data_IF_606014767743
#
_entry.id   IF_606014767743
#
_cell.length_a   1.000
_cell.length_b   1.000
_cell.length_c   1.000
_cell.angle_alpha   90.00
_cell.angle_beta   90.00
_cell.angle_gamma   90.00
#
_symmetry.space_group_name_H-M   'P 1'
#
loop_
_entity.id
_entity.type
_entity.pdbx_description
1 polymer ?
#
# COMPACT_ATOMS: atom_id res chain seq x y z
N UNK A 1 -9.34 25.15 -7.30
CA UNK A 1 -9.14 25.84 -8.15
C UNK A 1 -7.76 26.09 -9.31
N UNK A 2 -8.26 25.56 -10.60
CA UNK A 2 -6.76 25.89 -11.13
C UNK A 2 -5.89 27.32 -11.39
N UNK A 3 -4.83 27.13 -11.59
CA UNK A 3 -3.76 28.67 -11.39
C UNK A 3 -4.48 29.14 -13.00
N UNK A 4 -4.06 30.51 -12.70
CA UNK A 4 -3.82 31.37 -13.97
C UNK A 4 -3.10 30.93 -14.95
N UNK A 5 -1.93 29.99 -14.84
CA UNK A 5 -1.15 29.79 -15.76
C UNK A 5 -2.30 28.47 -17.06
N UNK A 6 -2.92 28.09 -16.45
CA UNK A 6 -3.48 26.45 -16.78
C UNK A 6 -4.99 27.61 -17.33
N UNK A 7 -5.69 27.86 -16.44
CA UNK A 7 -6.64 28.64 -17.22
C UNK A 7 -6.49 29.62 -18.44
N UNK A 8 -4.99 30.31 -18.51
CA UNK A 8 -5.31 31.15 -19.76
C UNK A 8 -4.31 29.81 -21.05
N UNK A 9 -3.61 28.84 -20.74
CA UNK A 9 -3.99 27.98 -21.45
C UNK A 9 -5.44 26.85 -21.96
N UNK A 10 -6.03 27.23 -21.02
CA UNK A 10 -7.08 26.67 -21.34
C UNK A 10 -8.15 27.40 -22.28
N UNK A 11 -8.23 28.94 -21.76
CA UNK A 11 -8.92 30.19 -22.39
C UNK A 11 -8.14 30.27 -24.17
N UNK A 12 -6.77 29.95 -24.17
CA UNK A 12 -6.47 30.08 -24.93
C UNK A 12 -6.52 28.89 -26.56
N UNK A 13 -7.34 27.63 -25.77
CA UNK A 13 -7.84 26.34 -26.56
C UNK A 13 -6.46 25.70 -26.81
N UNK A 14 -5.44 25.85 -25.67
CA UNK A 14 -4.17 24.88 -26.04
C UNK A 14 -3.70 23.85 -25.69
N UNK A 15 -4.37 23.52 -24.56
CA UNK A 15 -4.49 21.82 -23.65
C UNK A 15 -4.69 21.03 -24.66
N UNK A 16 -5.41 20.92 -25.46
CA UNK A 16 -5.15 19.81 -26.60
C UNK A 16 -3.93 19.49 -27.19
N UNK A 17 -3.10 20.39 -26.95
CA UNK A 17 -1.90 19.80 -27.82
C UNK A 17 -0.79 19.31 -26.95
N UNK A 18 -0.12 18.07 -27.44
CA UNK A 18 0.41 17.70 -26.74
C UNK A 18 1.67 17.88 -25.55
N UNK A 19 2.16 18.67 -26.20
CA UNK A 19 3.34 19.37 -25.58
C UNK A 19 2.96 20.38 -24.68
N UNK A 20 1.98 21.05 -24.97
CA UNK A 20 1.30 22.00 -24.10
C UNK A 20 1.07 21.29 -22.45
N UNK A 21 0.23 20.24 -22.56
CA UNK A 21 -0.48 18.97 -21.58
C UNK A 21 0.71 18.86 -20.93
N UNK A 22 1.33 18.38 -21.49
CA UNK A 22 2.22 17.52 -20.87
C UNK A 22 3.34 18.64 -20.25
N UNK A 23 3.93 19.64 -20.87
CA UNK A 23 4.26 20.51 -19.97
C UNK A 23 3.31 21.15 -18.37
N UNK A 24 1.96 21.22 -19.04
CA UNK A 24 1.38 22.21 -17.31
C UNK A 24 1.00 20.89 -16.50
N UNK A 25 0.94 19.19 -16.71
CA UNK A 25 1.33 17.91 -16.22
C UNK A 25 2.43 18.25 -15.52
N UNK A 26 3.70 18.52 -16.19
CA UNK A 26 4.82 18.26 -15.21
C UNK A 26 5.31 19.56 -14.64
N UNK A 27 4.50 20.74 -14.53
CA UNK A 27 4.31 21.74 -13.66
C UNK A 27 3.95 21.37 -12.01
N UNK A 28 2.40 21.31 -12.74
CA UNK A 28 1.56 20.70 -11.83
C UNK A 28 1.72 19.64 -10.51
N UNK A 29 2.31 18.72 -10.78
CA UNK A 29 3.34 17.43 -10.03
C UNK A 29 4.05 18.21 -9.57
N UNK A 30 5.36 19.05 -10.23
CA UNK A 30 6.04 20.30 -9.18
C UNK A 30 5.74 20.80 -8.28
N UNK A 31 4.62 21.68 -8.22
CA UNK A 31 3.72 22.09 -7.58
C UNK A 31 3.45 21.95 -5.97
N UNK A 32 3.53 22.67 -5.35
CA UNK A 32 3.20 22.27 -3.56
C UNK A 32 2.12 21.57 -3.82
N UNK A 33 1.21 22.26 -4.63
CA UNK A 33 -0.52 21.85 -4.51
C UNK A 33 -0.56 20.27 -4.78
N UNK A 34 0.38 19.45 -5.24
CA UNK A 34 0.40 18.24 -5.76
C UNK A 34 0.44 17.33 -4.42
N UNK A 35 0.78 17.73 -3.35
CA UNK A 35 0.94 17.16 -2.26
C UNK A 35 -0.61 16.59 -1.77
N UNK A 36 -1.69 17.02 -2.61
CA UNK A 36 -3.09 16.55 -2.64
C UNK A 36 -2.99 15.04 -3.55
N UNK A 37 -1.82 14.43 -3.97
CA UNK A 37 -1.89 13.20 -4.51
C UNK A 37 -1.36 12.02 -3.20
N UNK A 38 -0.67 12.90 -1.99
CA UNK A 38 -0.16 12.00 -1.06
C UNK A 38 -1.41 11.91 0.06
N UNK A 39 -1.94 13.49 0.57
CA UNK A 39 -3.10 13.43 1.68
C UNK A 39 -4.02 12.78 1.30
N UNK A 40 -4.75 13.39 -0.28
CA UNK A 40 -6.55 12.51 -0.38
C UNK A 40 -5.79 10.99 -1.37
N UNK A 41 -5.07 10.63 -1.98
CA UNK A 41 -5.12 9.93 -3.04
C UNK A 41 -4.29 8.68 -2.16
N UNK A 42 -3.24 8.75 -2.17
CA UNK A 42 -2.26 7.74 -1.15
C UNK A 42 -3.02 7.63 0.29
N UNK A 43 -3.57 8.53 1.33
CA UNK A 43 -3.86 8.32 2.10
C UNK A 43 -5.23 7.17 2.17
N UNK A 44 -5.89 7.24 0.74
CA UNK A 44 -7.07 6.62 0.57
C UNK A 44 -6.84 4.96 0.19
N UNK A 45 -5.78 5.38 -0.48
CA UNK A 45 -5.39 3.94 -1.53
C UNK A 45 -4.90 3.11 -0.17
N UNK A 46 -4.18 3.53 0.67
CA UNK A 46 -3.22 2.78 1.80
C UNK A 46 -4.00 2.75 3.07
N UNK A 47 -5.18 3.25 3.07
CA UNK A 47 -6.07 3.24 3.84
C UNK A 47 -5.50 4.01 5.47
N UNK A 48 -4.34 5.24 5.42
CA UNK A 48 -4.41 5.26 6.04
C UNK A 48 -5.30 6.43 7.30
N UNK A 49 -6.45 6.51 6.43
CA UNK A 49 -7.37 7.41 7.45
C UNK A 49 -8.17 6.38 8.48
N UNK A 50 -7.75 5.20 8.37
CA UNK A 50 -8.11 4.25 9.44
C UNK A 50 -7.24 4.06 10.46
N UNK A 51 -6.27 5.18 10.39
CA UNK A 51 -5.47 4.82 12.04
C UNK A 51 -5.67 5.49 12.70
N UNK A 52 -6.72 6.83 12.40
CA UNK A 52 -7.35 7.03 13.83
C UNK A 52 -8.58 6.22 14.73
N UNK A 53 -9.15 5.47 14.02
CA UNK A 53 -9.84 4.67 14.73
C UNK A 53 -9.29 3.22 14.90
N UNK A 54 -7.75 3.00 14.44
CA UNK A 54 -7.23 2.10 15.26
C UNK A 54 -7.00 2.31 16.33
N UNK A 55 -7.50 1.03 17.95
CA UNK A 55 -6.85 1.16 18.96
C UNK A 55 -6.55 0.47 19.77
N UNK A 56 -5.14 0.57 19.13
CA UNK A 56 -4.53 -0.85 20.15
C UNK A 56 -4.38 -1.64 21.70
N UNK A 57 -4.57 -2.20 22.46
CA UNK A 57 -4.78 -3.06 23.14
C UNK A 57 -3.74 -2.43 24.19
N UNK A 58 -3.52 -1.24 25.10
CA UNK A 58 -2.80 -0.74 25.97
C UNK A 58 -2.01 -1.71 26.68
N UNK A 59 -2.50 -2.78 27.24
CA UNK A 59 -1.48 -3.89 27.96
C UNK A 59 -0.90 -4.77 27.28
N UNK A 60 -1.11 -5.16 25.80
CA UNK A 60 -0.34 -5.73 25.24
C UNK A 60 0.64 -4.76 24.07
N UNK A 61 0.56 -3.50 23.52
CA UNK A 61 1.25 -2.62 22.99
C UNK A 61 1.38 -1.34 23.94
N UNK A 62 1.94 -1.57 25.12
CA UNK A 62 1.91 0.03 25.98
C UNK A 62 3.09 1.36 25.48
N UNK A 63 3.57 1.02 25.02
CA UNK A 63 4.57 1.89 24.36
C UNK A 63 4.00 2.93 23.18
N UNK A 64 2.37 2.17 22.80
CA UNK A 64 1.76 2.76 21.67
C UNK A 64 0.91 4.07 22.00
N UNK A 65 0.95 4.99 21.59
CA UNK A 65 0.26 6.51 21.93
C UNK A 65 0.42 7.38 20.62
N UNK A 66 -0.64 8.62 20.83
CA UNK A 66 -1.17 8.89 19.36
C UNK A 66 0.32 9.72 18.60
N UNK A 67 1.01 10.14 19.11
CA UNK A 67 2.69 10.40 18.63
C UNK A 67 3.02 9.27 18.00
N UNK A 68 3.07 8.23 18.33
CA UNK A 68 3.35 7.54 17.62
C UNK A 68 2.82 6.90 16.29
N UNK A 69 1.39 6.86 16.44
CA UNK A 69 0.17 7.18 15.23
C UNK A 69 0.30 8.38 14.37
N UNK A 70 0.43 9.02 14.61
CA UNK A 70 0.67 10.24 13.58
C UNK A 70 2.08 10.43 12.97
N UNK A 71 3.22 9.20 14.20
CA UNK A 71 4.42 9.31 12.88
C UNK A 71 4.58 8.28 12.08
N UNK A 72 3.59 7.13 12.07
CA UNK A 72 3.51 5.82 10.90
C UNK A 72 2.69 7.01 10.40
N UNK A 73 1.99 7.47 10.26
CA UNK A 73 1.15 8.63 9.13
C UNK A 73 1.80 9.12 8.47
N UNK A 74 2.63 10.01 8.68
CA UNK A 74 3.96 11.02 8.50
C UNK A 74 4.82 10.50 7.49
N UNK A 75 5.37 9.36 8.05
CA UNK A 75 5.91 8.25 7.44
C UNK A 75 5.54 7.44 6.06
N UNK A 76 4.34 7.51 5.97
CA UNK A 76 4.28 7.12 4.86
C UNK A 76 3.65 8.17 4.11
N UNK A 77 3.15 8.92 4.08
CA UNK A 77 2.64 10.11 3.62
C UNK A 77 4.23 11.08 3.11
N UNK A 78 5.61 11.10 4.16
CA UNK A 78 6.63 11.32 3.32
C UNK A 78 7.06 10.68 2.54
N UNK A 79 6.85 9.65 2.63
CA UNK A 79 7.78 8.24 1.54
C UNK A 79 7.32 8.21 0.58
N UNK A 80 5.74 8.25 0.18
CA UNK A 80 5.34 8.31 -1.10
C UNK A 80 5.20 9.67 -1.57
N UNK A 81 5.45 11.11 -1.14
CA UNK A 81 5.69 12.23 -1.48
C UNK A 81 7.15 12.07 -2.22
N UNK A 82 7.95 12.14 -1.34
CA UNK A 82 9.30 11.62 -2.30
C UNK A 82 9.56 10.68 -3.46
N UNK A 83 8.68 9.49 -3.07
CA UNK A 83 8.36 8.89 -5.13
C UNK A 83 8.15 10.00 -5.95
N UNK A 84 6.49 10.50 -5.28
CA UNK A 84 5.81 11.25 -6.59
C UNK A 84 7.36 12.58 -7.35
N UNK A 85 7.74 13.15 -6.24
CA UNK A 85 8.32 14.39 -5.97
C UNK A 85 9.81 14.13 -6.88
N UNK A 86 10.32 13.19 -6.70
CA UNK A 86 11.56 12.45 -7.29
C UNK A 86 11.29 12.20 -8.73
N UNK A 87 10.11 11.86 -9.27
CA UNK A 87 9.77 11.08 -9.88
C UNK A 87 10.21 9.76 -10.03
N UNK A 88 10.17 8.72 -8.70
CA UNK A 88 10.53 7.62 -9.13
C UNK A 88 10.01 7.06 -9.89
N UNK A 89 10.30 5.32 -9.88
CA UNK A 89 9.85 4.44 -10.41
C UNK A 89 8.53 4.13 -9.66
N UNK A 90 7.24 3.76 -9.56
CA UNK A 90 6.43 3.52 -8.83
C UNK A 90 6.79 2.30 -7.97
N UNK A 91 7.47 1.31 -8.62
CA UNK A 91 8.11 -0.03 -7.91
C UNK A 91 8.94 0.50 -6.56
N UNK A 92 9.20 1.34 -6.66
CA UNK A 92 10.39 1.66 -5.27
C UNK A 92 9.09 1.66 -4.19
N UNK A 93 7.67 1.97 -4.29
CA UNK A 93 6.85 1.84 -3.24
C UNK A 93 6.69 0.32 -2.41
N UNK A 94 7.43 -0.92 -3.09
CA UNK A 94 7.58 -2.17 -2.88
C UNK A 94 8.94 -2.41 -2.27
N UNK A 95 10.06 -1.75 -2.90
CA UNK A 95 10.97 -1.91 -2.39
C UNK A 95 12.25 -1.44 -1.95
N UNK A 96 11.98 0.07 -1.66
CA UNK A 96 13.06 1.12 -1.59
C UNK A 96 13.60 0.99 0.14
N UNK A 97 14.54 1.19 -0.20
CA UNK A 97 15.99 1.10 0.56
C UNK A 97 16.13 2.60 1.70
N UNK A 98 14.86 3.09 1.66
CA UNK A 98 15.38 4.08 2.65
C UNK A 98 13.61 4.18 3.28
N UNK A 99 13.46 5.07 4.24
CA UNK A 99 12.31 5.50 4.51
C UNK A 99 12.44 7.05 5.25
N UNK A 100 11.24 7.28 5.79
CA UNK A 100 11.28 8.83 7.28
C UNK A 100 11.07 8.49 8.14
N UNK A 101 11.94 8.94 9.17
CA UNK A 101 11.58 8.57 10.81
C UNK A 101 11.95 9.79 11.24
N UNK A 102 10.97 10.38 12.58
CA UNK A 102 11.75 10.90 13.53
C UNK A 102 12.26 10.33 14.54
N UNK A 103 12.61 10.19 15.73
CA UNK A 103 13.28 9.77 16.63
C UNK A 103 12.17 8.51 17.71
N UNK A 104 10.72 9.34 17.54
CA UNK A 104 9.93 8.49 18.26
C UNK A 104 9.87 7.23 17.50
N UNK A 105 9.51 7.46 15.60
CA UNK A 105 9.03 5.88 15.26
C UNK A 105 10.58 5.22 14.88
N UNK A 106 11.76 5.82 14.56
CA UNK A 106 13.59 5.05 14.86
C UNK A 106 13.07 4.25 16.53
N UNK A 107 12.76 4.66 17.30
CA UNK A 107 13.03 4.00 18.27
C UNK A 107 11.73 2.92 18.37
N UNK A 108 10.83 2.85 17.76
CA UNK A 108 9.94 1.80 18.09
C UNK A 108 10.74 0.70 16.44
N UNK A 109 11.04 1.10 15.47
CA UNK A 109 11.76 0.41 14.58
C UNK A 109 13.43 -0.08 15.17
N UNK A 110 13.62 0.27 16.10
CA UNK A 110 14.84 -0.32 16.63
C UNK A 110 16.13 0.68 15.58
N UNK A 111 15.75 1.69 15.13
CA UNK A 111 17.03 2.26 14.48
C UNK A 111 17.76 3.26 14.92
N UNK A 112 19.08 3.18 15.44
CA UNK A 112 19.63 3.93 16.32
C UNK A 112 20.48 5.18 15.42
N UNK A 113 20.39 6.02 16.27
CA UNK A 113 21.25 7.45 15.97
C UNK A 113 20.48 8.46 15.27
N UNK A 114 19.45 8.02 15.20
CA UNK A 114 17.80 9.06 15.31
C UNK A 114 17.54 9.97 16.34
N UNK A 115 17.51 11.53 16.40
CA UNK A 115 17.14 12.15 17.35
C UNK A 115 16.34 13.72 16.92
N UNK A 116 15.47 13.54 17.70
CA UNK A 116 14.32 14.90 17.76
C UNK A 116 13.35 14.52 16.85
N UNK A 117 12.58 15.14 16.83
CA UNK A 117 11.06 15.03 16.50
C UNK A 117 11.15 15.54 14.91
N UNK A 118 12.01 15.99 14.07
CA UNK A 118 11.42 16.60 12.86
C UNK A 118 12.52 14.99 12.13
N UNK A 119 11.37 14.97 11.22
CA UNK A 119 11.57 13.25 9.98
C UNK A 119 12.93 13.68 9.27
N UNK A 120 13.52 13.13 8.71
CA UNK A 120 14.27 12.83 8.35
C UNK A 120 14.59 11.51 6.92
N UNK A 121 14.83 11.26 6.04
CA UNK A 121 15.30 10.42 4.60
C UNK A 121 16.28 9.37 5.13
N UNK A 122 16.38 8.20 6.25
CA UNK A 122 17.34 7.35 5.98
C UNK A 122 17.99 6.59 5.45
N UNK A 123 18.65 5.56 4.68
CA UNK A 123 18.92 4.90 4.09
C UNK A 123 18.77 3.35 5.07
N UNK A 124 18.41 2.34 4.52
CA UNK A 124 17.58 0.95 5.38
C UNK A 124 19.13 0.16 4.70
N UNK A 125 19.59 -0.62 5.90
CA UNK A 125 20.10 -1.59 5.28
C UNK A 125 19.25 -3.02 5.89
N UNK A 126 19.96 -4.19 5.13
CA UNK A 126 18.95 -5.67 5.20
C UNK A 126 18.74 -5.75 6.63
N UNK A 127 19.96 -5.65 7.48
CA UNK A 127 19.64 -6.06 8.77
C UNK A 127 18.74 -5.19 9.34
N UNK A 128 17.85 -3.95 9.14
CA UNK A 128 17.28 -3.05 9.43
C UNK A 128 15.68 -4.17 9.37
N UNK A 129 15.44 -4.72 8.39
CA UNK A 129 14.13 -5.68 7.71
C UNK A 129 13.06 -4.39 7.78
N UNK A 130 13.13 -3.35 7.44
CA UNK A 130 12.55 -2.35 6.77
C UNK A 130 12.72 -2.09 5.27
N UNK A 131 11.96 -1.48 4.50
CA UNK A 131 11.61 -0.80 3.55
C UNK A 131 10.24 -1.41 2.98
N UNK A 132 10.26 -0.30 1.72
CA UNK A 132 8.78 -0.86 1.26
C UNK A 132 7.51 -0.05 2.25
N UNK A 133 6.50 -0.89 1.61
CA UNK A 133 5.00 -0.22 2.13
C UNK A 133 4.72 -1.09 2.95
N UNK A 134 5.23 -2.47 2.57
CA UNK A 134 4.23 -3.68 3.24
C UNK A 134 5.07 -3.60 4.87
N UNK A 135 6.15 -2.97 4.68
CA UNK A 135 6.94 -2.81 6.49
C UNK A 135 6.70 -1.96 6.98
N UNK A 136 5.87 -0.93 6.75
CA UNK A 136 5.77 0.28 7.31
C UNK A 136 4.36 -0.26 8.07
N UNK A 137 4.11 0.61 9.72
CA UNK A 137 4.05 0.03 10.54
C UNK A 137 2.59 0.72 10.52
N UNK A 138 2.14 1.54 9.82
CA UNK A 138 0.98 2.13 9.19
C UNK A 138 0.27 1.09 8.32
N UNK A 139 0.92 0.62 7.84
CA UNK A 139 0.20 -0.58 6.80
C UNK A 139 -0.02 -1.73 7.50
N UNK A 140 0.92 -2.37 8.32
CA UNK A 140 0.51 -3.07 9.18
C UNK A 140 -0.27 -3.21 10.62
N UNK A 141 -0.20 -1.97 10.97
CA UNK A 141 -1.61 -1.90 11.74
C UNK A 141 -2.91 -1.73 11.00
N UNK A 142 -3.44 -0.93 9.95
CA UNK A 142 -4.69 -0.79 9.50
C UNK A 142 -4.96 -2.13 8.86
N UNK A 143 -3.94 -3.11 8.92
CA UNK A 143 -4.57 -4.50 8.40
C UNK A 143 -4.27 -5.47 9.38
N UNK A 144 -4.25 -5.18 10.91
CA UNK A 144 -4.35 -5.78 12.27
C UNK A 144 -5.79 -5.54 13.16
N UNK A 145 -5.84 -6.18 14.04
CA UNK A 145 -6.90 -6.00 14.97
C UNK A 145 -5.90 -5.38 16.28
N UNK A 146 -7.04 -4.68 17.28
CA UNK A 146 -6.41 -3.89 18.54
C UNK A 146 -5.54 -4.78 19.22
N UNK A 147 -5.83 -6.23 19.30
CA UNK A 147 -4.97 -7.14 20.16
C UNK A 147 -4.54 -8.13 19.31
N UNK A 148 -4.00 -7.97 18.07
CA UNK A 148 -3.01 -9.06 17.25
C UNK A 148 -3.32 -9.03 15.50
N UNK A 149 -2.03 -9.41 15.15
CA UNK A 149 -2.38 -9.87 13.38
C UNK A 149 -3.26 -10.16 12.79
N UNK A 150 -3.57 -9.75 12.05
CA UNK A 150 -4.61 -10.38 11.19
C UNK A 150 -4.01 -10.68 9.62
N UNK A 151 -3.15 -12.23 9.37
CA UNK A 151 -3.05 -12.57 7.85
C UNK A 151 -3.99 -12.65 7.14
N UNK A 152 -5.19 -12.20 7.48
CA UNK A 152 -6.24 -12.56 6.53
C UNK A 152 -6.70 -11.19 6.10
N UNK A 153 -6.53 -9.97 6.96
CA UNK A 153 -6.71 -8.70 6.10
C UNK A 153 -5.25 -8.35 5.48
N UNK A 154 -4.29 -8.54 6.11
CA UNK A 154 -3.01 -8.19 5.41
C UNK A 154 -2.71 -8.87 3.78
N UNK A 155 -3.21 -10.18 3.77
CA UNK A 155 -3.71 -10.45 2.72
C UNK A 155 -4.30 -10.12 1.79
N UNK A 156 -5.59 -9.38 2.03
CA UNK A 156 -6.72 -8.87 1.59
C UNK A 156 -6.00 -7.82 1.16
N UNK A 157 -5.58 -7.00 2.22
CA UNK A 157 -4.77 -5.87 1.44
C UNK A 157 -4.13 -6.24 0.39
N UNK A 158 -2.96 -7.01 -0.07
CA UNK A 158 -1.94 -7.21 -0.44
C UNK A 158 -3.06 -7.55 -2.35
N UNK A 159 -3.80 -8.19 -1.78
CA UNK A 159 -5.08 -8.79 -3.11
C UNK A 159 -5.66 -7.46 -3.74
N UNK A 160 -5.67 -6.44 -3.12
CA UNK A 160 -6.99 -5.40 -3.58
C UNK A 160 -6.43 -4.08 -3.47
N UNK A 161 -5.10 -4.13 -2.83
CA UNK A 161 -4.37 -2.65 -3.10
C UNK A 161 -3.09 -2.78 -4.05
N UNK A 162 -2.94 -4.32 -3.62
CA UNK A 162 -1.47 -4.16 -4.63
C UNK A 162 -1.49 -4.73 -6.13
N UNK A 163 -2.67 -6.14 -6.16
CA UNK A 163 -2.63 -7.03 -6.93
C UNK A 163 -4.32 -6.50 -8.16
N UNK A 164 -4.92 -5.88 -7.54
CA UNK A 164 -5.83 -5.80 -8.31
C UNK A 164 -7.15 -6.60 -8.57
N UNK A 165 -7.59 -7.89 -7.45
CA UNK A 165 -7.70 -9.29 -7.34
C UNK A 165 -8.64 -9.27 -5.92
N UNK A 166 -9.71 -8.40 -5.98
CA UNK A 166 -10.30 -8.50 -4.52
C UNK A 166 -10.84 -9.46 -4.49
N UNK A 167 -10.59 -9.97 -3.12
CA UNK A 167 -11.29 -11.52 -2.38
C UNK A 167 -12.57 -11.67 -2.64
N UNK A 168 -13.59 -12.69 -3.17
CA UNK A 168 -14.50 -12.38 -3.23
C UNK A 168 -15.31 -12.03 -1.53
N UNK A 169 -16.67 -11.05 -1.86
CA UNK A 169 -17.37 -10.69 -0.64
C UNK A 169 -17.45 -11.96 0.01
N UNK A 170 -17.72 -12.17 1.66
CA UNK A 170 -18.10 -13.35 2.41
C UNK A 170 -19.01 -13.48 2.18
N UNK A 171 -19.22 -14.56 2.02
CA UNK A 171 -20.87 -15.48 2.08
C UNK A 171 -21.45 -15.22 2.90
N UNK A 172 -23.05 -15.23 3.02
CA UNK A 172 -23.86 -14.52 3.48
C UNK A 172 -23.91 -15.98 4.49
N UNK A 173 -24.64 -15.89 5.74
CA UNK A 173 -24.61 -16.56 6.46
C UNK A 173 -23.54 -17.32 7.22
N UNK A 174 -22.14 -17.00 7.10
CA UNK A 174 -21.32 -17.74 7.65
C UNK A 174 -21.36 -16.92 8.73
N UNK A 175 -21.29 -17.97 9.98
CA UNK A 175 -21.17 -17.15 11.42
C UNK A 175 -19.98 -16.81 11.99
N UNK A 176 -20.19 -15.64 12.41
CA UNK A 176 -19.04 -14.72 12.53
C UNK A 176 -18.08 -15.90 13.71
N UNK A 177 -16.56 -16.25 13.56
CA UNK A 177 -15.80 -17.36 14.09
C UNK A 177 -15.73 -16.37 15.48
N UNK A 178 -16.44 -17.21 16.73
CA UNK A 178 -15.71 -17.13 17.93
C UNK A 178 -14.40 -16.75 18.34
N UNK A 179 -14.22 -15.66 18.57
CA UNK A 179 -12.25 -15.75 19.03
C UNK A 179 -11.93 -16.91 19.62
N UNK A 180 -12.67 -17.45 20.62
CA UNK A 180 -12.68 -18.81 21.31
C UNK A 180 -12.65 -20.17 20.80
N UNK A 181 -12.88 -20.20 19.41
CA UNK A 181 -12.78 -22.09 19.20
C UNK A 181 -11.34 -22.24 18.82
N UNK A 182 -10.42 -21.69 18.91
CA UNK A 182 -9.26 -22.24 18.62
C UNK A 182 -8.45 -22.04 19.69
N UNK A 183 -7.33 -22.94 19.97
CA UNK A 183 -6.56 -22.68 21.25
C UNK A 183 -5.41 -21.78 21.32
N UNK A 184 -5.75 -20.48 21.94
CA UNK A 184 -4.85 -19.69 22.18
C UNK A 184 -3.92 -19.71 22.44
N UNK A 185 -3.17 -20.81 22.51
CA UNK A 185 -1.50 -21.16 22.24
C UNK A 185 -1.04 -21.22 20.96
N UNK A 186 -2.35 -21.41 20.50
CA UNK A 186 -1.41 -21.93 19.10
C UNK A 186 -0.94 -20.71 17.63
N UNK A 187 0.30 -20.71 17.42
CA UNK A 187 0.37 -20.09 16.58
C UNK A 187 -0.77 -19.53 15.66
N UNK A 188 -0.69 -18.03 15.18
CA UNK A 188 -1.37 -17.83 14.26
C UNK A 188 -1.93 -18.76 12.76
N UNK A 189 -0.59 -19.22 12.02
CA UNK A 189 -0.28 -20.20 11.37
C UNK A 189 -1.08 -21.29 11.79
N UNK A 190 -1.05 -21.79 12.55
CA UNK A 190 -1.44 -23.26 12.98
C UNK A 190 -3.28 -22.89 13.22
N UNK A 191 -3.68 -21.60 13.45
CA UNK A 191 -5.09 -21.67 13.87
C UNK A 191 -5.91 -20.98 12.60
N UNK A 192 -4.92 -20.54 11.71
CA UNK A 192 -5.32 -20.47 10.16
C UNK A 192 -5.85 -21.93 9.49
N UNK A 193 -4.39 -22.69 9.60
CA UNK A 193 -4.58 -24.09 9.12
C UNK A 193 -5.84 -24.48 9.62
N UNK A 194 -6.13 -24.76 10.71
CA UNK A 194 -7.34 -25.41 11.48
C UNK A 194 -8.24 -24.80 10.88
N UNK A 195 -8.37 -23.65 10.60
CA UNK A 195 -9.57 -22.42 10.00
C UNK A 195 -9.98 -23.23 8.83
N UNK A 196 -9.22 -23.46 8.11
CA UNK A 196 -9.07 -23.87 6.66
C UNK A 196 -9.22 -25.03 6.09
N UNK A 197 -9.71 -25.82 7.68
CA UNK A 197 -9.72 -27.29 7.63
C UNK A 197 -11.45 -27.39 6.89
N UNK A 198 -12.10 -26.33 6.88
CA UNK A 198 -13.51 -26.06 6.66
C UNK A 198 -13.64 -25.86 5.10
N UNK A 199 -13.96 -26.32 3.90
CA UNK A 199 -14.12 -26.19 2.53
C UNK A 199 -14.45 -25.18 2.59
N UNK A 200 -15.55 -24.55 3.07
CA UNK A 200 -15.93 -22.98 2.38
C UNK A 200 -15.10 -22.42 2.82
N UNK A 201 -14.52 -22.17 4.13
CA UNK A 201 -13.66 -20.82 4.71
C UNK A 201 -12.23 -21.22 3.76
N UNK A 202 -11.97 -22.43 3.64
CA UNK A 202 -10.51 -23.00 2.55
C UNK A 202 -10.60 -21.81 1.00
N UNK A 203 -11.89 -21.79 0.59
CA UNK A 203 -12.06 -21.47 -0.83
C UNK A 203 -11.04 -19.65 -0.74
N UNK A 204 -11.72 -19.09 -0.19
CA UNK A 204 -11.33 -17.37 0.20
C UNK A 204 -9.86 -17.57 1.07
N UNK A 205 -9.63 -17.93 1.94
CA UNK A 205 -8.23 -18.01 2.77
C UNK A 205 -7.60 -18.33 1.95
N UNK A 206 -7.32 -19.70 1.55
CA UNK A 206 -6.19 -20.24 0.40
C UNK A 206 -5.58 -19.10 -0.40
N UNK A 207 -6.29 -17.92 -0.88
CA UNK A 207 -5.88 -16.78 -1.78
C UNK A 207 -4.84 -16.13 -0.85
N UNK A 208 -5.92 -15.54 0.38
CA UNK A 208 -5.25 -14.44 1.31
C UNK A 208 -4.24 -14.79 2.84
N UNK A 209 -4.64 -15.96 3.26
CA UNK A 209 -3.46 -16.10 4.07
C UNK A 209 -2.21 -16.15 3.83
N UNK A 210 -1.60 -17.40 2.77
CA UNK A 210 -0.01 -17.20 2.39
C UNK A 210 0.18 -15.94 2.25
N UNK A 211 -0.26 -15.00 1.75
CA UNK A 211 -0.45 -13.28 1.28
C UNK A 211 0.38 -12.70 2.79
N UNK A 212 -0.41 -12.79 3.54
CA UNK A 212 -0.63 -11.92 4.91
C UNK A 212 0.34 -12.61 5.83
N UNK A 213 0.09 -13.69 6.14
CA UNK A 213 1.67 -14.83 6.51
C UNK A 213 2.47 -14.26 6.10
N UNK A 214 3.12 -14.05 5.09
CA UNK A 214 4.05 -13.14 4.96
C UNK A 214 5.31 -12.14 5.73
N UNK A 215 3.95 -11.69 6.11
CA UNK A 215 3.93 -10.09 7.38
C UNK A 215 4.06 -10.61 9.03
N UNK A 216 3.87 -11.33 9.04
CA UNK A 216 4.10 -12.34 10.32
C UNK A 216 5.07 -11.73 11.47
N UNK A 217 6.08 -11.65 10.26
CA UNK A 217 7.62 -11.42 11.42
C UNK A 217 7.24 -9.64 11.88
N UNK A 218 6.11 -9.32 11.63
CA UNK A 218 5.66 -8.04 12.08
C UNK A 218 4.31 -8.13 13.23
N UNK A 219 4.34 -7.76 14.52
CA UNK A 219 3.27 -7.80 15.90
C UNK A 219 2.13 -6.51 15.01
N UNK A 220 1.05 -6.37 15.65
CA UNK A 220 -0.11 -5.31 14.98
C UNK A 220 0.29 -4.06 15.13
N UNK A 221 1.47 -3.62 15.94
CA UNK A 221 1.64 -1.90 15.28
C UNK A 221 3.23 -2.09 14.95
N UNK A 222 3.12 -3.02 13.64
CA UNK A 222 4.79 -3.25 13.28
C UNK A 222 5.94 -3.13 13.85
N UNK A 223 5.87 -3.62 15.42
CA UNK A 223 6.87 -4.03 16.19
C UNK A 223 7.83 -5.14 15.15
N UNK A 224 9.20 -5.49 14.80
CA UNK A 224 9.61 -7.32 14.34
C UNK A 224 9.22 -7.90 15.84
N UNK A 225 9.57 -9.17 15.37
CA UNK A 225 9.21 -10.09 16.43
C UNK A 225 9.46 -11.60 15.72
N UNK A 226 10.46 -12.82 16.27
CA UNK A 226 10.88 -13.86 15.79
C UNK A 226 10.02 -15.08 15.93
N UNK A 227 9.24 -14.73 17.23
CA UNK A 227 8.34 -15.91 18.17
C UNK A 227 7.09 -15.39 18.21
N UNK A 228 6.36 -16.78 18.10
CA UNK A 228 4.92 -15.81 18.88
C UNK A 228 4.46 -17.37 19.92
N UNK A 229 4.51 -17.05 21.28
CA UNK A 229 4.57 -17.74 22.57
C UNK A 229 5.28 -18.97 22.86
N UNK A 230 6.96 -18.40 22.17
CA UNK A 230 7.78 -19.25 21.85
C UNK A 230 8.01 -20.17 21.27
N UNK A 231 7.84 -19.86 20.18
CA UNK A 231 7.37 -20.54 18.45
C UNK A 231 7.82 -20.08 17.63
N UNK A 232 9.01 -20.35 16.99
CA UNK A 232 9.54 -19.62 15.87
C UNK A 232 8.54 -19.07 15.08
N UNK A 233 8.27 -17.89 14.19
CA UNK A 233 7.60 -17.51 13.07
C UNK A 233 7.83 -18.47 11.91
N UNK A 234 7.46 -18.99 11.36
CA UNK A 234 7.52 -19.53 10.07
C UNK A 234 6.10 -18.23 9.02
N UNK A 235 6.98 -17.05 8.54
CA UNK A 235 6.33 -16.50 7.66
C UNK A 235 6.16 -16.80 6.11
N UNK A 236 6.45 -18.32 5.44
CA UNK A 236 6.53 -18.79 4.68
C UNK A 236 5.06 -18.53 3.71
N UNK A 237 4.92 -18.12 2.82
CA UNK A 237 3.41 -18.33 1.80
C UNK A 237 3.87 -18.19 0.65
N UNK A 238 2.55 -17.99 -0.23
CA UNK A 238 2.67 -18.14 -2.13
C UNK A 238 2.27 -17.34 -2.23
N UNK A 239 2.05 -17.27 -4.06
CA UNK A 239 0.51 -16.48 -4.51
C UNK A 239 0.03 -17.51 -5.05
N UNK A 240 -1.49 -17.26 -5.89
CA UNK A 240 -1.84 -18.16 -6.07
C UNK A 240 -1.50 -18.70 -7.58
N UNK A 241 -0.81 -18.40 -8.32
CA UNK A 241 0.17 -19.32 -9.12
C UNK A 241 0.82 -19.90 -8.61
N UNK A 242 1.26 -21.03 -7.52
CA UNK A 242 1.78 -21.33 -6.84
C UNK A 242 3.15 -21.35 -6.37
N UNK A 243 3.72 -20.12 -6.87
CA UNK A 243 5.17 -19.52 -6.31
C UNK A 243 4.96 -19.75 -4.74
N UNK A 244 6.68 -19.70 -4.28
CA UNK A 244 6.19 -19.39 -2.58
C UNK A 244 7.76 -18.89 -2.48
N UNK A 245 7.33 -18.33 -1.36
CA UNK A 245 8.08 -17.52 -0.82
C UNK A 245 8.50 -17.78 0.95
N UNK A 246 9.75 -17.12 1.35
CA UNK A 246 9.94 -17.36 3.23
C UNK A 246 9.20 -16.16 3.80
N UNK A 247 9.22 -14.96 3.29
CA UNK A 247 8.82 -13.76 3.97
C UNK A 247 8.00 -13.13 2.66
N UNK A 248 7.69 -11.65 3.32
CA UNK A 248 7.46 -10.49 3.01
C UNK A 248 8.79 -9.94 2.12
N UNK A 249 9.58 -10.48 1.80
CA UNK A 249 11.02 -9.92 1.54
C UNK A 249 10.67 -10.85 0.10
N UNK A 250 10.27 -12.02 0.06
CA UNK A 250 10.57 -13.07 -0.92
C UNK A 250 8.56 -12.33 -1.53
N UNK A 251 7.68 -11.94 -0.83
CA UNK A 251 6.79 -11.24 -1.18
C UNK A 251 6.81 -10.19 -2.18
N UNK A 252 7.75 -9.54 -1.92
CA UNK A 252 8.09 -7.77 -2.87
C UNK A 252 8.45 -8.54 -4.02
N UNK A 253 9.75 -9.44 -4.12
CA UNK A 253 10.13 -10.03 -4.99
C UNK A 253 9.38 -10.42 -6.18
N UNK A 254 8.63 -11.55 -5.83
CA UNK A 254 7.04 -11.85 -6.20
C UNK A 254 6.68 -10.98 -7.30
N UNK A 255 5.97 -9.89 -6.36
CA UNK A 255 5.62 -8.46 -6.99
C UNK A 255 6.15 -8.17 -8.36
N UNK A 256 7.57 -7.77 -7.97
CA UNK A 256 8.84 -7.34 -8.71
C UNK A 256 8.78 -8.55 -9.91
N UNK A 257 8.43 -9.45 -9.47
CA UNK A 257 9.01 -10.16 -10.78
C UNK A 257 7.61 -10.12 -11.67
N UNK A 258 6.24 -9.41 -11.41
CA UNK A 258 5.21 -9.07 -12.47
C UNK A 258 4.95 -7.82 -12.38
N UNK A 259 5.70 -6.94 -12.51
CA UNK A 259 5.55 -5.11 -12.03
C UNK A 259 4.28 -4.77 -12.77
N UNK A 260 3.73 -5.31 -14.20
CA UNK A 260 2.75 -5.08 -14.70
C UNK A 260 1.44 -5.45 -14.14
N UNK A 261 1.34 -6.12 -12.91
CA UNK A 261 0.05 -6.08 -12.16
C UNK A 261 0.19 -5.18 -11.30
N UNK A 262 1.29 -4.89 -10.64
CA UNK A 262 1.25 -3.94 -9.68
C UNK A 262 1.10 -2.60 -10.18
N UNK A 263 1.81 -2.57 -11.10
CA UNK A 263 1.49 -0.80 -11.91
C UNK A 263 -0.04 -1.03 -12.65
N UNK A 264 -0.09 -1.38 -12.99
CA UNK A 264 -1.59 -1.40 -13.47
C UNK A 264 -2.91 -1.88 -12.00
N UNK A 265 -2.54 -2.15 -11.00
CA UNK A 265 -3.63 -1.95 -9.92
C UNK A 265 -3.19 -0.04 -9.69
N UNK A 266 -2.08 0.27 -9.37
CA UNK A 266 -2.18 1.51 -8.73
C UNK A 266 -2.36 2.39 -10.21
N UNK A 267 -2.41 2.39 -11.59
CA UNK A 267 -2.93 2.82 -12.41
C UNK A 267 -4.74 3.11 -12.21
N UNK A 268 -5.02 1.97 -12.02
CA UNK A 268 -6.63 2.27 -11.74
C UNK A 268 -7.03 3.04 -10.83
N UNK A 269 -6.37 2.53 -10.01
CA UNK A 269 -6.83 3.46 -8.60
C UNK A 269 -6.88 4.44 -8.80
N UNK A 270 -5.53 5.34 -9.58
CA UNK A 270 -4.80 6.78 -9.61
C UNK A 270 -6.36 7.00 -11.20
N UNK A 271 -6.50 6.12 -11.66
CA UNK A 271 -7.60 6.87 -12.60
C UNK A 271 -8.98 6.84 -12.41
N UNK A 272 -9.36 6.21 -10.74
CA UNK A 272 -10.16 6.03 -10.63
C UNK A 272 -10.27 7.50 -9.78
N UNK A 273 -9.48 8.19 -9.03
CA UNK A 273 -9.13 9.39 -8.34
C UNK A 273 -9.47 10.46 -9.55
N UNK A 274 -8.43 10.34 -10.61
CA UNK A 274 -8.50 11.19 -11.64
C UNK A 274 -9.87 11.46 -12.03
N UNK A 275 -10.72 10.83 -11.93
CA UNK A 275 -12.27 10.30 -12.61
C UNK A 275 -13.30 11.09 -11.69
N UNK A 276 -13.10 10.87 -10.42
CA UNK A 276 -14.05 10.88 -9.31
C UNK A 276 -15.53 9.78 -9.35
N UNK A 277 -15.06 8.87 -10.12
CA UNK A 277 -15.93 7.53 -10.37
C UNK A 277 -14.83 6.49 -10.18
N UNK A 278 -15.46 5.25 -10.30
CA UNK A 278 -14.87 3.87 -10.34
C UNK A 278 -14.58 3.90 -11.77
N UNK A 279 -13.62 3.13 -12.06
CA UNK A 279 -13.43 2.58 -13.43
C UNK A 279 -14.54 1.09 -13.95
N UNK A 280 -14.82 1.42 -15.33
CA UNK A 280 -15.04 0.55 -15.56
C UNK A 280 -15.06 -0.43 -16.40
N UNK A 281 -15.81 -1.44 -17.44
CA UNK A 281 -14.67 -2.84 -18.29
C UNK A 281 -14.54 -1.97 -19.33
N UNK A 282 -14.93 -0.60 -20.01
CA UNK A 282 -14.21 -0.03 -21.03
C UNK A 282 -12.83 1.01 -20.79
N UNK A 283 -12.51 0.94 -19.65
CA UNK A 283 -11.80 1.73 -18.94
C UNK A 283 -10.50 0.87 -19.06
N UNK A 284 -10.44 -0.24 -19.49
CA UNK A 284 -9.54 -1.20 -19.08
C UNK A 284 -8.12 -1.22 -20.28
N UNK A 285 -8.68 -0.85 -21.59
CA UNK A 285 -7.60 -0.66 -22.53
C UNK A 285 -6.73 0.15 -22.16
N UNK A 286 -7.25 1.92 -21.64
CA UNK A 286 -6.49 2.68 -21.46
C UNK A 286 -5.74 2.46 -20.37
N UNK A 287 -6.16 1.78 -19.25
CA UNK A 287 -5.22 1.31 -18.43
C UNK A 287 -4.03 0.02 -18.95
N UNK A 288 -4.29 -0.57 -19.82
CA UNK A 288 -3.51 -1.29 -20.73
C UNK A 288 -2.47 -0.59 -21.47
N UNK A 289 -2.84 -0.28 -21.77
CA UNK A 289 -1.91 1.13 -22.76
C UNK A 289 -0.73 2.05 -22.06
N UNK A 290 -1.17 2.95 -20.95
CA UNK A 290 -0.31 3.37 -19.79
C UNK A 290 0.77 2.56 -19.02
N UNK A 291 0.22 1.22 -18.87
CA UNK A 291 0.77 0.26 -18.58
C UNK A 291 1.84 -0.06 -18.89
N UNK A 292 1.94 -0.49 -20.70
CA UNK A 292 2.57 -0.62 -21.11
C UNK A 292 3.70 0.35 -21.96
N UNK A 293 2.92 1.76 -22.18
CA UNK A 293 3.76 2.75 -22.80
C UNK A 293 4.56 3.65 -21.45
N UNK A 294 4.49 3.61 -19.79
CA UNK A 294 5.17 3.67 -19.23
C UNK A 294 6.42 3.04 -18.80
N UNK A 295 6.36 1.08 -19.42
CA UNK A 295 7.18 0.47 -19.01
C UNK A 295 8.63 0.81 -19.99
N UNK A 296 8.67 1.26 -20.98
CA UNK A 296 9.85 2.55 -21.72
C UNK A 296 10.44 3.40 -20.48
N UNK A 297 9.69 4.25 -19.54
CA UNK A 297 10.00 4.97 -18.93
C UNK A 297 9.91 4.66 -17.38
N UNK A 298 10.71 3.05 -17.04
CA UNK A 298 10.54 2.73 -16.20
C UNK A 298 9.79 2.64 -14.95
N UNK A 299 8.23 2.81 -15.53
CA UNK A 299 7.10 2.77 -14.30
C UNK A 299 7.32 3.77 -13.46
N UNK A 300 7.90 5.32 -14.30
CA UNK A 300 7.92 6.55 -13.49
C UNK A 300 6.42 7.33 -13.00
N UNK A 301 6.27 7.53 -11.98
CA UNK A 301 5.21 8.17 -11.45
C UNK A 301 4.56 8.83 -12.36
N UNK A 302 5.34 10.29 -13.12
CA UNK A 302 5.09 11.23 -13.78
C UNK A 302 4.41 10.44 -15.36
N UNK A 303 5.07 9.21 -15.70
CA UNK A 303 4.56 8.32 -16.94
C UNK A 303 3.11 7.83 -16.90
N UNK A 304 3.16 7.54 -15.46
CA UNK A 304 1.79 7.29 -15.34
C UNK A 304 0.85 8.39 -15.30
N UNK A 305 0.87 9.22 -14.67
CA UNK A 305 0.10 10.50 -14.29
C UNK A 305 -0.14 10.88 -16.05
N UNK A 306 0.73 11.16 -16.69
CA UNK A 306 0.99 12.07 -18.07
C UNK A 306 -0.11 10.57 -19.16
N UNK A 307 0.35 9.77 -18.83
CA UNK A 307 -0.70 8.39 -19.38
C UNK A 307 -1.89 8.51 -19.17
N UNK A 308 -2.44 8.56 -17.84
CA UNK A 308 -3.86 9.18 -17.45
C UNK A 308 -4.50 10.32 -17.92
N UNK A 309 -3.66 11.18 -18.07
CA UNK A 309 -4.17 12.61 -18.35
C UNK A 309 -4.35 12.90 -19.81
N UNK A 310 -3.96 11.63 -20.70
CA UNK A 310 -3.72 11.60 -22.14
C UNK A 310 -5.08 10.87 -22.75
N UNK A 311 -5.30 10.08 -21.82
CA UNK A 311 -6.18 8.97 -21.91
C UNK A 311 -7.34 9.55 -22.35
N UNK A 312 -8.17 8.46 -22.73
CA UNK A 312 -9.66 9.04 -23.45
C UNK A 312 -10.55 9.07 -22.22
N UNK A 313 -10.48 8.34 -21.33
CA UNK A 313 -11.47 8.57 -19.76
C UNK A 313 -11.09 9.97 -19.53
N UNK A 314 -9.75 9.97 -19.61
CA UNK A 314 -9.86 11.50 -18.68
C UNK A 314 -10.06 12.66 -19.55
N UNK A 315 -9.78 12.76 -20.84
CA UNK A 315 -10.06 13.87 -22.03
C UNK A 315 -11.37 14.39 -22.41
N UNK A 316 -12.60 12.91 -22.23
CA UNK A 316 -13.76 13.22 -22.80
C UNK A 316 -14.68 13.06 -21.92
N UNK A 317 -14.09 12.96 -20.08
CA UNK A 317 -14.91 13.47 -18.85
C UNK A 317 -15.73 14.96 -19.04
N UNK A 318 -17.00 14.23 -19.16
CA UNK A 318 -17.88 15.37 -19.24
C UNK A 318 -18.51 15.46 -17.39
N UNK A 319 -17.97 16.45 -17.22
CA UNK A 319 -18.72 16.69 -15.81
C UNK A 319 -20.34 16.91 -15.71
N UNK A 320 -20.57 16.02 -14.67
CA UNK A 320 -22.08 15.64 -14.96
C UNK A 320 -22.34 17.06 -13.74
#
# INVERSE_FOLDING_TARGET
IPDDELLDAAVAGKLHEPAVLERQVKRMLADSRSNALVTNFASQWLHLRNLDSMTPDMRLFPDFDDNLRQAFREETELFFDSILREDRSALDLLHANYTFVNERLAKHYGIPHVYGSRFRRIELDDASGRGGLLRQASILMVTSYATRTSPVIRGKFVLDNLLGVPPPPPLPDVPALKDNTVDGNLTVRRRLAEHRSNAVCASCHNLMDPLGLSMEKFDAIGRRRSDEAGVQIDASGGLPDGSRFEDVAGLEKALLARPEIFVGTLTEKLLTYALGRGVEYYDAPAIRAIVRDSRAHEYRVSSLVLGIVNSAPFQMRMSR
#
